data_IF_773414653415
#
_entry.id   IF_773414653415
#
_cell.length_a   1.000
_cell.length_b   1.000
_cell.length_c   1.000
_cell.angle_alpha   90.00
_cell.angle_beta   90.00
_cell.angle_gamma   90.00
#
_symmetry.space_group_name_H-M   'P 1'
#
loop_
_entity.id
_entity.type
_entity.pdbx_description
1 polymer ?
#
# COMPACT_ATOMS: atom_id res chain seq x y z
N UNK A 1 -7.76 -8.15 -15.76
CA UNK A 1 -7.62 -7.30 -14.11
C UNK A 1 -8.68 -6.50 -14.24
N UNK A 2 -9.62 -6.51 -12.69
CA UNK A 2 -10.44 -5.84 -12.32
C UNK A 2 -10.00 -4.23 -12.04
N UNK A 3 -10.82 -3.19 -12.05
CA UNK A 3 -9.77 -2.32 -11.69
C UNK A 3 -10.19 -2.24 -9.82
N UNK A 4 -9.06 -1.62 -9.36
CA UNK A 4 -8.57 -1.42 -7.77
C UNK A 4 -8.34 -0.24 -7.37
N UNK A 5 -8.85 -0.12 -5.96
CA UNK A 5 -8.64 1.06 -4.97
C UNK A 5 -7.55 1.12 -4.34
N UNK A 6 -7.54 2.15 -4.05
CA UNK A 6 -6.26 2.35 -2.76
C UNK A 6 -6.40 3.71 -2.43
N UNK A 7 -6.58 3.94 -0.65
CA UNK A 7 -6.85 4.22 0.26
C UNK A 7 -5.62 5.06 0.68
N UNK A 8 -5.22 6.56 0.20
CA UNK A 8 -4.42 7.14 0.75
C UNK A 8 -4.99 8.00 1.93
N UNK A 9 -3.92 7.74 2.76
CA UNK A 9 -4.34 8.68 4.15
C UNK A 9 -3.40 10.00 4.48
N UNK A 10 -3.80 11.40 4.61
CA UNK A 10 -3.20 12.56 4.71
C UNK A 10 -3.02 12.45 6.44
N UNK A 11 -1.58 12.42 6.98
CA UNK A 11 -1.45 12.43 8.82
C UNK A 11 -0.27 13.57 8.92
N UNK A 12 -1.07 14.24 10.12
CA UNK A 12 -0.04 15.33 10.86
C UNK A 12 1.30 14.95 10.34
N UNK A 13 2.81 15.89 10.61
CA UNK A 13 4.01 15.80 10.46
C UNK A 13 4.48 15.52 11.54
N UNK A 14 3.83 15.89 12.87
CA UNK A 14 4.32 15.46 14.47
C UNK A 14 3.11 14.74 14.97
N UNK A 15 4.33 13.77 15.28
CA UNK A 15 4.02 12.75 16.56
C UNK A 15 2.61 13.09 17.84
N UNK A 16 1.36 12.25 17.26
CA UNK A 16 1.29 11.26 16.82
C UNK A 16 0.96 10.79 15.83
N UNK A 17 1.13 11.54 14.46
CA UNK A 17 0.93 11.79 13.66
C UNK A 17 -0.59 11.07 13.28
N UNK A 18 -1.60 12.21 13.56
CA UNK A 18 -3.06 12.10 13.68
C UNK A 18 -3.43 12.08 12.02
N UNK A 19 -4.55 11.72 11.84
CA UNK A 19 -4.97 11.78 10.45
C UNK A 19 -5.76 12.63 10.37
N UNK A 20 -5.20 13.66 9.31
CA UNK A 20 -5.74 14.79 8.84
C UNK A 20 -6.36 15.01 7.53
N UNK A 21 -6.63 13.85 6.74
CA UNK A 21 -7.99 13.49 5.48
C UNK A 21 -7.48 12.12 5.09
N UNK A 22 -8.86 11.50 4.47
CA UNK A 22 -8.69 10.19 4.47
C UNK A 22 -9.20 10.51 2.82
N UNK A 23 -8.68 9.70 1.61
CA UNK A 23 -9.17 9.70 -0.13
C UNK A 23 -8.92 8.16 -0.22
N UNK A 24 -9.83 7.97 -1.28
CA UNK A 24 -10.27 6.40 -1.71
C UNK A 24 -10.40 6.55 -3.09
N UNK A 25 -9.36 5.87 -3.96
CA UNK A 25 -9.85 6.47 -5.67
C UNK A 25 -9.47 4.89 -6.14
N UNK A 26 -9.83 5.06 -7.33
CA UNK A 26 -9.52 4.44 -7.96
C UNK A 26 -7.97 4.01 -8.54
N UNK A 27 -7.24 2.88 -8.77
CA UNK A 27 -6.10 3.47 -9.37
C UNK A 27 -6.08 2.68 -10.49
N UNK A 28 -5.15 3.78 -11.90
CA UNK A 28 -5.18 2.76 -13.17
C UNK A 28 -3.89 1.89 -13.23
N UNK A 29 -3.64 1.17 -14.44
CA UNK A 29 -2.35 0.40 -14.22
C UNK A 29 -0.82 1.05 -14.32
N UNK A 30 -0.82 2.42 -14.81
CA UNK A 30 0.16 2.69 -14.42
C UNK A 30 0.55 2.94 -12.97
N UNK A 31 -0.12 3.07 -11.66
CA UNK A 31 -0.15 3.15 -10.81
C UNK A 31 -0.66 4.43 -10.28
N UNK A 32 -1.03 5.15 -10.74
CA UNK A 32 -1.90 6.95 -11.13
C UNK A 32 -2.92 6.64 -10.15
N UNK A 33 -3.43 7.33 -9.06
CA UNK A 33 -4.38 7.93 -8.66
C UNK A 33 -5.05 9.29 -8.44
N UNK A 34 -5.94 9.95 -8.30
CA UNK A 34 -6.33 10.91 -7.80
C UNK A 34 -7.45 10.63 -6.59
N UNK A 35 -6.69 11.91 -5.53
CA UNK A 35 -7.04 12.11 -4.33
C UNK A 35 -7.34 13.43 -3.96
N UNK A 36 -8.46 13.37 -3.24
CA UNK A 36 -8.79 14.89 -2.90
C UNK A 36 -8.39 14.91 -1.05
N UNK A 37 -8.09 15.86 -0.71
CA UNK A 37 -8.38 16.00 0.48
C UNK A 37 -8.86 17.73 0.80
N UNK A 38 -9.99 18.04 1.32
CA UNK A 38 -10.67 19.12 1.65
C UNK A 38 -10.11 19.97 2.43
N UNK A 39 -9.89 19.28 3.58
CA UNK A 39 -9.38 20.36 5.26
C UNK A 39 -7.77 20.25 5.34
N UNK A 40 -6.54 19.56 4.46
CA UNK A 40 -5.38 20.13 4.16
C UNK A 40 -5.51 21.18 4.09
N UNK A 41 -4.12 22.22 4.92
CA UNK A 41 -4.16 23.26 5.13
C UNK A 41 -2.94 23.60 3.79
N UNK A 42 -2.97 24.75 2.88
CA UNK A 42 -2.06 24.61 1.87
C UNK A 42 -0.67 25.24 2.83
N UNK A 43 0.89 24.58 2.25
CA UNK A 43 2.13 25.09 3.02
C UNK A 43 2.23 23.90 4.36
N UNK A 44 1.30 23.48 4.59
CA UNK A 44 1.27 22.38 5.36
C UNK A 44 2.34 21.25 5.16
N UNK A 45 2.92 20.44 6.00
CA UNK A 45 3.68 19.06 6.25
C UNK A 45 2.67 18.61 6.50
N UNK A 46 2.59 17.00 5.77
CA UNK A 46 1.87 15.75 6.08
C UNK A 46 2.68 14.33 5.64
N UNK A 47 2.55 13.72 6.25
CA UNK A 47 2.86 12.00 5.50
C UNK A 47 1.84 11.50 4.97
N UNK A 48 2.16 11.24 3.62
CA UNK A 48 0.61 9.96 3.19
C UNK A 48 0.90 8.83 3.32
N UNK A 49 0.14 8.12 3.97
CA UNK A 49 0.51 6.81 4.21
C UNK A 49 -0.74 6.23 3.02
N UNK A 50 -0.30 5.30 2.58
CA UNK A 50 -0.99 4.27 1.24
C UNK A 50 -1.73 2.93 1.96
N UNK A 51 -2.90 2.78 2.09
CA UNK A 51 -3.43 1.05 2.22
C UNK A 51 -4.05 0.78 1.50
N UNK A 52 -4.04 -0.34 1.26
CA UNK A 52 -5.01 -1.14 0.20
C UNK A 52 -4.85 -2.64 0.96
N UNK A 53 -6.10 -3.24 0.00
CA UNK A 53 -6.48 -4.55 0.68
C UNK A 53 -5.91 -5.89 1.21
N UNK A 54 -4.57 -6.24 0.20
CA UNK A 54 -3.59 -7.21 0.90
C UNK A 54 -2.49 -6.64 0.06
N UNK A 55 -1.82 -5.38 1.21
CA UNK A 55 -0.50 -4.87 0.66
C UNK A 55 0.24 -4.25 2.16
N UNK A 56 1.30 -4.34 2.25
CA UNK A 56 2.36 -3.58 3.07
C UNK A 56 2.10 -2.06 2.92
N UNK A 57 1.28 -1.71 4.51
CA UNK A 57 1.32 -0.29 4.36
C UNK A 57 2.18 0.58 4.11
N UNK A 58 2.28 1.66 3.78
CA UNK A 58 3.59 2.28 3.39
C UNK A 58 3.37 4.30 3.40
N UNK A 59 4.13 4.65 3.96
CA UNK A 59 4.49 6.03 4.27
C UNK A 59 5.35 6.49 3.28
N UNK A 60 4.86 7.85 3.13
CA UNK A 60 5.75 8.61 2.24
C UNK A 60 6.77 9.23 2.95
N UNK A 61 8.22 9.67 2.15
CA UNK A 61 9.35 10.09 2.74
C UNK A 61 9.64 10.26 4.13
N UNK A 62 10.45 9.83 4.54
CA UNK A 62 11.13 10.47 5.81
C UNK A 62 11.44 11.95 5.63
N UNK A 63 11.02 12.84 6.58
CA UNK A 63 10.75 14.23 6.52
C UNK A 63 9.74 14.95 5.86
N UNK A 64 8.42 14.18 5.59
CA UNK A 64 7.38 14.56 5.18
C UNK A 64 7.50 15.03 3.84
N UNK A 65 6.37 15.63 3.23
CA UNK A 65 5.70 16.09 1.48
C UNK A 65 5.21 17.74 2.24
N UNK A 66 5.85 18.35 1.84
CA UNK A 66 4.98 19.67 1.89
C UNK A 66 4.22 20.13 0.88
N UNK A 67 2.49 20.22 1.38
CA UNK A 67 1.78 20.64 0.23
C UNK A 67 1.75 21.73 -0.13
N UNK A 68 1.81 22.22 -1.63
CA UNK A 68 2.40 23.02 -2.19
C UNK A 68 0.56 24.06 -2.72
N UNK A 69 -0.32 22.93 -2.67
CA UNK A 69 -1.51 23.46 -3.07
C UNK A 69 -2.73 22.31 -2.58
N UNK A 70 -3.87 22.95 -2.55
CA UNK A 70 -4.81 21.73 -1.93
C UNK A 70 -4.76 19.92 -2.96
N UNK A 71 -4.03 19.80 -3.75
CA UNK A 71 -4.31 18.90 -4.47
C UNK A 71 -2.27 18.15 -4.19
N UNK A 72 -2.86 17.05 -3.16
CA UNK A 72 -1.50 16.23 -3.64
C UNK A 72 -0.48 15.96 -4.44
N UNK A 73 0.76 15.99 -4.44
CA UNK A 73 1.08 14.87 -5.93
C UNK A 73 2.14 14.55 -4.80
N UNK A 74 2.67 13.53 -5.27
CA UNK A 74 3.52 12.49 -4.45
C UNK A 74 3.39 11.18 -5.46
N UNK A 75 4.60 10.67 -5.22
CA UNK A 75 5.21 9.38 -6.45
C UNK A 75 5.93 8.60 -5.67
N UNK A 76 5.57 7.24 -4.99
CA UNK A 76 6.27 6.17 -4.37
C UNK A 76 7.19 5.68 -5.43
N UNK A 77 6.85 5.77 -7.75
CA UNK A 77 7.54 4.81 -8.22
C UNK A 77 8.65 4.88 -8.51
N UNK A 78 9.44 6.60 -8.06
CA UNK A 78 10.06 7.12 -8.65
C UNK A 78 11.74 6.57 -8.18
N UNK A 79 11.87 6.28 -6.61
CA UNK A 79 13.02 6.45 -5.98
C UNK A 79 12.59 5.16 -4.52
N UNK A 80 13.37 4.89 -4.24
CA UNK A 80 13.49 3.99 -2.77
C UNK A 80 13.46 4.96 -2.25
N UNK A 81 13.44 6.02 -1.68
CA UNK A 81 13.47 7.03 -0.64
C UNK A 81 12.39 7.53 -0.70
N UNK A 82 11.35 7.48 -1.62
CA UNK A 82 9.91 7.39 -1.64
C UNK A 82 9.09 7.33 -0.51
N UNK A 83 9.60 6.16 -0.17
CA UNK A 83 9.22 5.30 1.06
C UNK A 83 10.06 5.38 2.66
N UNK A 84 9.54 6.01 2.89
CA UNK A 84 10.06 5.79 4.70
C UNK A 84 10.65 4.51 5.18
N UNK A 85 11.59 4.23 5.46
CA UNK A 85 12.83 3.09 5.55
C UNK A 85 13.14 2.66 4.15
N UNK A 86 12.96 2.94 2.94
CA UNK A 86 13.21 2.76 1.97
C UNK A 86 12.24 1.30 1.58
N UNK A 87 11.08 1.52 1.94
CA UNK A 87 10.23 0.19 2.08
C UNK A 87 9.33 0.52 0.58
N UNK A 88 10.33 -0.58 -0.54
CA UNK A 88 9.17 -0.45 -1.57
C UNK A 88 10.48 -1.74 -1.99
N UNK A 89 10.10 -1.93 -3.01
CA UNK A 89 10.84 -3.39 -4.44
C UNK A 89 10.57 -2.75 -5.73
N UNK A 90 12.18 -2.87 -6.15
CA UNK A 90 12.24 -2.23 -7.63
C UNK A 90 11.19 -3.54 -8.44
N UNK A 91 10.63 -3.10 -9.44
CA UNK A 91 9.77 -4.43 -10.17
C UNK A 91 9.68 -3.79 -11.36
N UNK A 92 9.82 -4.48 -12.77
CA UNK A 92 9.54 -3.86 -14.24
C UNK A 92 10.11 -2.16 -14.29
N UNK A 93 11.18 -1.85 -13.60
CA UNK A 93 11.46 -0.69 -14.10
C UNK A 93 10.76 0.43 -12.85
N UNK A 94 10.09 -0.23 -12.08
CA UNK A 94 9.45 1.10 -10.97
C UNK A 94 9.32 0.47 -9.83
N UNK A 95 9.58 1.31 -8.57
CA UNK A 95 9.17 0.74 -7.51
C UNK A 95 7.57 0.45 -6.73
N UNK A 96 7.40 -0.53 -6.25
CA UNK A 96 6.29 -0.82 -6.02
C UNK A 96 6.32 -1.27 -4.40
N UNK A 97 5.11 -1.17 -4.40
CA UNK A 97 4.87 -1.34 -2.50
C UNK A 97 4.55 -3.06 -2.53
N UNK A 98 5.33 -3.42 -1.49
CA UNK A 98 4.95 -4.84 -1.05
C UNK A 98 3.56 -5.92 -0.76
N UNK A 99 2.96 -6.66 -1.76
CA UNK A 99 1.99 -7.31 -1.32
C UNK A 99 1.87 -8.00 0.04
N UNK A 100 0.70 -9.07 0.26
CA UNK A 100 0.82 -10.09 1.12
C UNK A 100 0.95 -10.03 2.22
N UNK A 101 0.28 -9.05 2.76
CA UNK A 101 -0.84 -8.49 4.10
C UNK A 101 -1.91 -8.25 3.53
N UNK A 102 -2.76 -9.51 3.73
CA UNK A 102 -4.12 -9.66 3.34
C UNK A 102 -4.95 -9.41 4.38
N UNK A 103 -4.59 -9.60 6.06
CA UNK A 103 -5.11 -9.40 6.94
C UNK A 103 -5.08 -7.78 7.69
N UNK A 104 -4.00 -7.23 6.89
CA UNK A 104 -3.78 -5.75 6.96
C UNK A 104 -3.32 -4.99 8.53
N UNK A 105 -2.22 -6.27 9.40
CA UNK A 105 -1.55 -6.30 10.80
C UNK A 105 -0.50 -5.20 10.57
N UNK A 106 0.05 -5.19 9.19
CA UNK A 106 1.31 -4.51 8.86
C UNK A 106 2.32 -5.47 8.53
N UNK A 107 2.32 -7.06 8.66
CA UNK A 107 3.66 -7.50 8.22
C UNK A 107 2.94 -8.77 7.58
N UNK A 108 4.40 -9.17 6.17
CA UNK A 108 3.47 -10.20 5.65
C UNK A 108 4.10 -11.43 6.24
N UNK A 109 2.94 -12.56 6.88
CA UNK A 109 3.22 -13.56 7.64
C UNK A 109 2.76 -15.08 7.65
N UNK A 110 3.06 -15.66 8.11
CA UNK A 110 2.37 -17.35 8.35
C UNK A 110 0.62 -17.32 8.35
N UNK A 111 0.57 -16.04 9.41
CA UNK A 111 -1.51 -15.83 9.17
C UNK A 111 -1.86 -15.30 8.02
N UNK A 112 -1.00 -14.73 7.23
CA UNK A 112 -1.72 -14.21 5.64
C UNK A 112 -2.07 -14.99 5.13
N UNK A 113 -0.83 -16.16 4.98
CA UNK A 113 -0.70 -17.65 4.55
C UNK A 113 -1.95 -18.42 5.03
N UNK A 114 -1.74 -18.64 5.70
CA UNK A 114 -3.51 -19.46 6.26
C UNK A 114 -4.56 -18.83 6.20
N UNK A 115 -4.55 -17.67 5.80
CA UNK A 115 -6.09 -16.90 5.43
C UNK A 115 -6.31 -17.36 3.78
N UNK A 116 -4.78 -17.18 2.50
CA UNK A 116 -4.77 -17.07 1.45
C UNK A 116 -4.95 -19.10 1.46
N UNK A 117 -4.31 -19.73 1.79
CA UNK A 117 -4.45 -20.87 1.92
C UNK A 117 -6.05 -21.76 1.86
N UNK A 118 -6.40 -21.34 2.66
CA UNK A 118 -8.27 -21.63 3.04
C UNK A 118 -8.71 -21.08 1.52
N UNK A 119 -8.80 -20.00 1.67
CA UNK A 119 -8.93 -19.39 0.48
C UNK A 119 -8.95 -20.24 -1.23
N UNK A 120 -7.84 -20.36 -1.03
CA UNK A 120 -6.97 -21.44 -2.58
C UNK A 120 -7.38 -22.90 -2.63
N UNK A 121 -8.04 -23.58 -1.02
CA UNK A 121 -8.18 -24.83 -1.25
C UNK A 121 -9.91 -24.35 -1.39
N UNK A 122 -10.82 -23.45 -1.33
CA UNK A 122 -11.54 -23.40 -1.42
C UNK A 122 -12.10 -22.97 -3.18
N UNK A 123 -11.06 -22.37 -3.68
CA UNK A 123 -10.88 -22.27 -4.89
C UNK A 123 -11.47 -20.81 -5.15
N UNK A 124 -11.61 -20.10 -4.19
CA UNK A 124 -12.50 -18.93 -4.12
C UNK A 124 -11.71 -17.90 -5.28
N UNK A 125 -12.72 -16.72 -5.75
CA UNK A 125 -12.19 -16.19 -7.03
C UNK A 125 -13.43 -14.87 -6.59
N UNK A 126 -12.77 -13.93 -7.53
CA UNK A 126 -13.17 -12.86 -7.69
C UNK A 126 -12.41 -11.44 -6.53
N UNK A 127 -13.04 -10.59 -6.56
CA UNK A 127 -12.31 -9.13 -5.78
C UNK A 127 -11.81 -9.62 -3.91
N UNK A 128 -10.73 -10.38 -3.75
CA UNK A 128 -10.62 -10.77 -2.45
C UNK A 128 -9.14 -10.41 -2.35
N UNK A 129 -9.08 -9.71 -0.97
CA UNK A 129 -7.43 -9.83 -0.37
C UNK A 129 -6.69 -10.91 -0.24
N UNK A 130 -7.00 -11.57 -0.49
CA UNK A 130 -6.26 -12.98 -0.66
C UNK A 130 -5.63 -13.29 -2.18
N UNK A 131 -6.63 -12.33 -2.80
CA UNK A 131 -5.86 -12.63 -4.28
C UNK A 131 -4.97 -11.59 -4.41
N UNK A 132 -3.60 -11.79 -4.13
CA UNK A 132 -2.73 -10.69 -3.92
C UNK A 132 -1.69 -10.49 -5.33
N UNK A 133 -2.05 -11.33 -6.04
CA UNK A 133 -1.41 -11.24 -7.76
C UNK A 133 -2.46 -10.17 -8.45
N UNK A 134 -4.20 -10.20 -7.98
CA UNK A 134 -4.89 -10.08 -8.87
C UNK A 134 -5.75 -10.26 -9.98
N UNK A 135 -5.53 -11.93 -10.46
CA UNK A 135 -5.61 -12.43 -11.52
C UNK A 135 -7.12 -13.05 -11.48
N UNK A 136 -7.72 -13.06 -10.11
CA UNK A 136 -9.36 -13.02 -9.94
C UNK A 136 -9.28 -14.73 -9.29
N UNK A 137 -8.36 -15.21 -8.93
CA UNK A 137 -8.48 -16.84 -8.42
C UNK A 137 -7.43 -16.94 -7.46
N UNK A 138 -7.86 -17.09 -6.39
CA UNK A 138 -6.92 -17.49 -4.97
C UNK A 138 -5.87 -18.64 -5.62
N UNK A 139 -4.52 -18.91 -5.24
CA UNK A 139 -4.10 -20.14 -5.70
C UNK A 139 -2.84 -19.95 -4.70
N UNK A 140 -1.80 -21.06 -5.76
CA UNK A 140 -0.67 -21.20 -5.15
C UNK A 140 0.28 -20.53 -5.23
N UNK A 141 0.20 -19.04 -6.79
CA UNK A 141 1.09 -18.05 -6.81
C UNK A 141 0.87 -16.82 -6.11
N UNK A 142 -0.33 -16.92 -4.97
CA UNK A 142 -0.83 -15.44 -4.21
C UNK A 142 0.08 -16.11 -2.83
N UNK A 143 0.42 -17.75 -2.65
CA UNK A 143 0.97 -18.23 -1.17
C UNK A 143 2.42 -17.92 -1.91
N UNK A 144 2.89 -17.78 -3.04
CA UNK A 144 3.87 -17.69 -3.31
C UNK A 144 4.92 -16.58 -3.22
N UNK A 145 3.71 -15.08 -3.39
CA UNK A 145 4.10 -14.29 -3.17
C UNK A 145 4.19 -13.47 -1.03
N UNK A 146 3.64 -14.02 -0.93
CA UNK A 146 2.99 -13.88 0.52
C UNK A 146 4.33 -14.38 1.01
N UNK A 147 5.07 -16.23 0.71
CA UNK A 147 6.03 -16.73 1.32
C UNK A 147 7.34 -15.88 1.19
N UNK A 148 8.07 -15.29 0.14
CA UNK A 148 8.49 -14.49 -0.81
C UNK A 148 9.22 -13.45 0.45
N UNK A 149 7.93 -12.34 0.68
CA UNK A 149 7.57 -11.54 1.26
C UNK A 149 8.36 -11.26 2.88
N UNK A 150 7.52 -13.09 3.54
CA UNK A 150 7.82 -13.31 4.59
C UNK A 150 9.31 -13.89 4.97
N UNK A 151 9.84 -14.46 3.95
CA UNK A 151 11.57 -15.16 3.92
C UNK A 151 11.60 -13.71 4.02
N UNK A 152 11.30 -12.42 3.50
CA UNK A 152 12.50 -11.27 3.50
C UNK A 152 11.90 -10.60 4.46
N UNK A 153 11.43 -10.88 5.85
CA UNK A 153 10.39 -10.02 6.98
C UNK A 153 10.16 -8.47 6.36
N UNK A 154 9.35 -8.66 5.56
CA UNK A 154 8.70 -7.58 4.84
C UNK A 154 7.76 -7.28 6.30
N UNK A 155 7.73 -5.93 6.28
CA UNK A 155 6.67 -5.25 7.74
C UNK A 155 6.48 -3.56 7.40
N UNK A 156 5.35 -3.08 7.80
CA UNK A 156 5.27 -1.72 7.44
C UNK A 156 6.19 -1.01 8.09
N UNK A 157 7.49 -0.02 7.78
CA UNK A 157 8.05 0.62 8.54
C UNK A 157 7.39 2.22 8.78
N UNK A 158 7.07 2.87 9.63
CA UNK A 158 5.96 3.75 10.09
C UNK A 158 7.30 5.25 10.22
N UNK A 159 7.05 6.52 10.04
CA UNK A 159 7.88 7.31 10.91
C UNK A 159 7.59 7.90 12.88
#
# INVERSE_FOLDING_TARGET
MTRDTVTMIARHFQSPYSIAGISKSFVRTDGYGEYSFDMLLPNSKYYYQIAHRNSIETWSAAGGTTLSRKRPFYDFTATISNAFGNNLILKAGRYCIYGGDVNADGIADALDQALTDNDAFNIATGYLATDVNGDGLVDAADLALIDNNAFNFVQKIVP
#
